data_IF_857138560295
#
_entry.id   IF_857138560295
#
_cell.length_a   1.000
_cell.length_b   1.000
_cell.length_c   1.000
_cell.angle_alpha   90.00
_cell.angle_beta   90.00
_cell.angle_gamma   90.00
#
_symmetry.space_group_name_H-M   'P 1'
#
loop_
_entity.id
_entity.type
_entity.pdbx_description
1 polymer ?
#
# COMPACT_ATOMS: atom_id res chain seq x y z
N UNK A 1 13.58 14.32 6.05
CA UNK A 1 12.75 14.69 4.55
C UNK A 1 11.66 13.90 4.03
N UNK A 2 10.59 14.28 4.04
CA UNK A 2 9.26 13.59 3.75
C UNK A 2 9.50 12.65 2.27
N UNK A 3 9.55 11.26 1.96
CA UNK A 3 9.60 10.52 1.21
C UNK A 3 7.69 11.05 -0.27
N UNK A 4 8.30 11.84 -1.05
CA UNK A 4 7.47 12.03 -2.61
C UNK A 4 6.88 11.12 -3.51
N UNK A 5 5.98 11.43 -3.91
CA UNK A 5 5.68 10.31 -5.57
C UNK A 5 6.74 10.01 -6.40
N UNK A 6 6.77 9.03 -6.83
CA UNK A 6 8.21 9.24 -7.86
C UNK A 6 9.55 8.93 -7.13
N UNK A 7 9.77 8.99 -5.53
CA UNK A 7 10.99 8.76 -5.11
C UNK A 7 11.05 7.09 -4.81
N UNK A 8 12.20 7.40 -4.92
CA UNK A 8 12.48 5.36 -4.97
C UNK A 8 12.60 5.23 -3.21
N UNK A 9 12.00 4.39 -2.61
CA UNK A 9 11.79 3.71 -1.64
C UNK A 9 13.33 3.53 -0.82
N UNK A 10 13.16 4.00 0.46
CA UNK A 10 14.98 3.91 0.63
C UNK A 10 15.04 2.16 1.13
N UNK A 11 15.81 1.58 0.30
CA UNK A 11 16.28 0.59 1.09
C UNK A 11 16.91 0.39 2.66
N UNK A 12 16.34 -0.74 3.31
CA UNK A 12 17.14 -1.27 3.97
C UNK A 12 17.44 -2.52 5.47
N UNK A 13 18.13 -2.73 5.28
CA UNK A 13 18.41 -4.20 6.50
C UNK A 13 17.99 -3.86 8.22
N UNK A 14 16.94 -4.48 8.31
CA UNK A 14 16.03 -4.68 9.47
C UNK A 14 16.17 -5.91 10.03
N UNK A 15 16.17 -6.31 11.39
CA UNK A 15 15.40 -7.77 12.03
C UNK A 15 13.81 -7.00 12.04
N UNK A 16 12.75 -8.68 12.32
CA UNK A 16 11.72 -8.47 11.86
C UNK A 16 11.18 -9.74 12.29
N UNK A 17 9.95 -9.92 13.02
CA UNK A 17 9.42 -11.09 13.48
C UNK A 17 9.62 -12.13 12.33
N UNK A 18 10.51 -12.01 11.14
CA UNK A 18 10.50 -13.39 10.11
C UNK A 18 11.83 -13.56 10.34
N UNK A 19 12.86 -12.76 10.76
CA UNK A 19 14.07 -12.83 11.01
C UNK A 19 14.47 -11.68 10.51
N UNK A 20 15.81 -11.39 9.79
CA UNK A 20 16.74 -10.27 9.23
C UNK A 20 15.91 -10.09 7.71
N UNK A 21 15.76 -8.61 7.16
CA UNK A 21 15.00 -8.35 5.95
C UNK A 21 16.01 -7.11 5.64
N UNK A 22 16.45 -7.43 4.20
CA UNK A 22 16.78 -6.72 3.54
C UNK A 22 15.60 -6.44 2.61
N UNK A 23 15.20 -4.77 2.41
CA UNK A 23 13.58 -4.60 1.98
C UNK A 23 13.67 -4.66 0.27
N UNK A 24 14.26 -4.21 -0.09
CA UNK A 24 14.72 -4.73 -1.85
C UNK A 24 14.61 -5.58 -2.15
N UNK A 25 14.94 -6.65 -1.57
CA UNK A 25 15.46 -8.32 -1.95
C UNK A 25 14.47 -8.85 -0.99
N UNK A 26 13.94 -8.59 -0.11
CA UNK A 26 12.87 -9.40 0.28
C UNK A 26 11.44 -8.84 -1.20
N UNK A 27 11.76 -7.63 -1.22
CA UNK A 27 10.75 -7.23 -1.81
C UNK A 27 10.41 -7.91 -3.60
N UNK A 28 11.95 -8.10 -4.06
CA UNK A 28 11.76 -8.44 -5.71
C UNK A 28 11.36 -7.58 -6.91
N UNK A 29 10.52 -8.44 -7.79
CA UNK A 29 9.85 -7.88 -8.32
C UNK A 29 8.37 -7.67 -8.21
N UNK A 30 7.33 -7.77 -6.47
CA UNK A 30 6.70 -7.51 -6.28
C UNK A 30 6.37 -6.11 -6.14
N UNK A 31 4.78 -5.47 -5.98
CA UNK A 31 4.66 -4.19 -5.40
C UNK A 31 4.50 -4.32 -4.02
N UNK A 32 4.63 -3.39 -2.88
CA UNK A 32 4.69 -3.29 -1.77
C UNK A 32 4.10 -1.96 -0.75
N UNK A 33 3.22 -3.12 0.36
CA UNK A 33 2.71 -2.44 0.93
C UNK A 33 3.70 -2.25 2.57
N UNK A 34 4.51 -1.49 2.61
CA UNK A 34 5.12 -1.12 3.87
C UNK A 34 4.09 0.06 4.69
N UNK A 35 3.68 -0.50 5.97
CA UNK A 35 3.04 0.19 6.84
C UNK A 35 3.36 0.22 8.51
N UNK A 36 3.58 1.27 8.95
CA UNK A 36 3.99 1.38 10.60
C UNK A 36 3.07 1.57 11.35
N UNK A 37 2.96 1.22 12.46
CA UNK A 37 1.92 1.55 13.83
C UNK A 37 2.58 2.18 15.01
N UNK A 38 1.75 2.29 15.83
CA UNK A 38 2.54 3.29 17.19
C UNK A 38 3.01 2.51 17.87
N UNK A 39 2.22 1.79 18.50
CA UNK A 39 2.52 0.31 19.61
C UNK A 39 2.48 -0.65 19.09
N UNK A 40 2.66 -2.02 19.25
CA UNK A 40 2.44 -3.39 20.09
C UNK A 40 1.57 -3.21 21.27
N UNK A 41 0.49 -4.48 21.24
CA UNK A 41 -0.53 -4.77 22.43
C UNK A 41 -1.40 -3.24 22.49
N UNK A 42 -1.45 -2.46 21.36
CA UNK A 42 -2.60 -1.41 20.96
C UNK A 42 -3.58 -1.75 20.29
N UNK A 43 -5.19 -1.61 20.85
CA UNK A 43 -6.42 -1.70 19.95
C UNK A 43 -6.31 -1.21 19.16
N UNK A 44 -6.25 -0.47 18.25
CA UNK A 44 -6.33 -0.26 17.16
C UNK A 44 -5.53 -1.16 16.01
N UNK A 45 -4.38 -0.94 16.77
CA UNK A 45 -2.96 -1.86 15.75
C UNK A 45 -3.15 -2.86 15.44
N UNK A 46 -3.95 -4.03 16.37
CA UNK A 46 -4.52 -5.12 16.50
C UNK A 46 -5.01 -5.70 15.73
N UNK A 47 -6.27 -4.93 15.29
CA UNK A 47 -7.51 -4.71 14.17
C UNK A 47 -6.58 -4.50 12.67
N UNK A 48 -6.17 -3.28 13.21
CA UNK A 48 -5.34 -3.70 11.80
C UNK A 48 -4.25 -4.76 10.75
N UNK A 49 -3.47 -5.05 12.11
CA UNK A 49 -2.99 -6.30 11.60
C UNK A 49 -3.47 -7.29 11.66
N UNK A 50 -4.22 -7.79 12.11
CA UNK A 50 -5.59 -8.26 12.15
C UNK A 50 -6.28 -8.58 10.47
N UNK A 51 -6.73 -7.52 10.45
CA UNK A 51 -7.93 -7.30 9.09
C UNK A 51 -6.42 -7.57 7.74
N UNK A 52 -5.60 -6.95 7.74
CA UNK A 52 -3.87 -7.24 6.75
C UNK A 52 -3.68 -8.33 7.11
N UNK A 53 -3.78 -9.15 7.77
CA UNK A 53 -3.75 -10.87 7.83
C UNK A 53 -4.83 -11.52 6.77
N UNK A 54 -5.86 -11.22 7.15
CA UNK A 54 -7.42 -11.42 6.10
C UNK A 54 -7.02 -10.75 4.70
N UNK A 55 -6.58 -9.77 4.73
CA UNK A 55 -6.38 -9.63 2.78
C UNK A 55 -5.37 -10.27 2.25
N UNK A 56 -4.32 -11.45 3.18
CA UNK A 56 -3.39 -11.84 2.33
C UNK A 56 -4.19 -12.56 0.90
N UNK A 57 -4.89 -13.58 0.36
CA UNK A 57 -5.04 -13.85 -0.84
C UNK A 57 -5.49 -12.44 -1.70
N UNK A 58 -6.05 -11.42 -1.17
CA UNK A 58 -6.09 -10.03 -1.95
C UNK A 58 -5.20 -9.70 -2.33
N UNK A 59 -3.83 -9.49 -0.99
CA UNK A 59 -2.44 -8.87 -2.07
C UNK A 59 -2.02 -9.80 -2.64
N UNK A 60 -2.02 -11.30 -2.85
CA UNK A 60 -1.43 -12.43 -3.55
C UNK A 60 -1.65 -12.08 -4.94
N UNK A 61 -3.44 -11.72 -5.06
CA UNK A 61 -3.68 -11.28 -6.80
C UNK A 61 -3.25 -10.56 -6.94
N UNK A 62 -3.08 -9.65 -6.24
CA UNK A 62 -2.03 -8.31 -6.95
C UNK A 62 -0.54 -8.50 -7.30
N UNK A 63 -0.14 -9.79 -6.49
CA UNK A 63 1.06 -9.29 -6.71
C UNK A 63 1.72 -8.66 -5.05
N UNK A 64 1.48 -8.35 -4.61
CA UNK A 64 1.50 -7.27 -3.52
C UNK A 64 1.90 -8.39 -2.19
N UNK A 65 3.34 -7.84 -1.33
CA UNK A 65 3.54 -8.09 -0.59
C UNK A 65 3.26 -7.15 1.02
N UNK A 66 3.01 -7.46 1.66
CA UNK A 66 2.67 -6.78 2.96
C UNK A 66 4.13 -7.21 4.11
N UNK A 67 4.19 -5.40 4.64
CA UNK A 67 5.08 -5.48 5.81
C UNK A 67 4.72 -4.33 6.52
N UNK A 68 4.62 -4.59 8.20
CA UNK A 68 4.28 -4.00 8.96
C UNK A 68 5.61 -3.39 9.95
N UNK A 69 5.58 -2.35 10.16
CA UNK A 69 6.73 -1.50 11.17
C UNK A 69 6.43 -1.11 12.22
N UNK A 70 7.13 -1.01 13.07
CA UNK A 70 7.23 0.03 15.07
C UNK A 70 8.12 -0.42 15.85
N UNK A 71 8.50 0.65 16.45
CA UNK A 71 9.62 0.49 17.73
C UNK A 71 9.78 -0.61 18.20
N UNK A 72 8.64 -1.25 18.66
CA UNK A 72 9.19 -2.23 19.39
C UNK A 72 9.65 -3.37 19.17
N UNK A 73 10.03 -4.10 20.05
CA UNK A 73 11.79 -5.50 19.90
C UNK A 73 11.14 -6.58 19.05
N UNK A 74 12.08 -7.61 18.39
CA UNK A 74 11.37 -8.26 17.84
C UNK A 74 10.59 -9.55 19.16
N UNK A 75 10.90 -9.42 20.48
CA UNK A 75 10.04 -10.26 21.22
C UNK A 75 8.89 -10.06 21.38
N UNK A 76 8.33 -8.50 21.32
CA UNK A 76 7.10 -7.93 21.87
C UNK A 76 6.45 -8.48 20.65
N UNK A 77 6.84 -8.27 19.19
CA UNK A 77 5.83 -8.36 18.00
C UNK A 77 5.65 -10.15 18.36
N UNK A 78 6.46 -10.91 18.21
CA UNK A 78 6.14 -12.70 18.76
C UNK A 78 5.00 -12.82 19.85
N UNK A 79 5.30 -12.21 20.92
CA UNK A 79 4.01 -12.38 21.45
C UNK A 79 2.98 -11.65 21.43
N UNK A 80 3.15 -10.44 20.63
CA UNK A 80 1.85 -10.05 20.74
C UNK A 80 1.48 -10.81 18.99
N UNK A 81 1.69 -11.33 17.76
CA UNK A 81 1.37 -12.01 16.53
C UNK A 81 0.19 -13.22 17.32
N UNK A 82 0.68 -14.12 18.46
CA UNK A 82 -0.52 -14.98 19.16
C UNK A 82 -1.83 -13.93 19.36
N UNK A 83 -1.59 -12.88 20.38
CA UNK A 83 -3.00 -12.00 20.31
C UNK A 83 -3.93 -11.44 19.05
N UNK A 84 -2.98 -11.03 18.63
CA UNK A 84 -3.42 -10.64 17.10
C UNK A 84 -4.35 -11.67 16.09
N UNK A 85 -3.66 -13.13 16.41
CA UNK A 85 -4.13 -14.42 15.61
C UNK A 85 -5.55 -14.82 16.55
N UNK A 86 -5.29 -14.59 17.87
CA UNK A 86 -6.34 -14.70 19.05
C UNK A 86 -7.96 -14.63 18.66
N UNK A 87 -7.54 -12.85 18.68
CA UNK A 87 -7.95 -11.95 19.12
C UNK A 87 -9.13 -11.92 17.67
N UNK A 88 -8.56 -11.43 16.57
CA UNK A 88 -9.02 -11.27 15.15
C UNK A 88 -9.10 -12.41 14.39
N UNK A 89 -8.98 -13.76 14.84
CA UNK A 89 -9.36 -14.93 14.58
C UNK A 89 -8.95 -15.04 12.89
N UNK A 90 -7.78 -15.14 12.89
CA UNK A 90 -6.84 -14.93 11.98
C UNK A 90 -5.40 -15.75 11.97
N UNK A 91 -4.72 -15.45 11.07
CA UNK A 91 -2.96 -15.98 11.02
C UNK A 91 -2.22 -14.59 10.90
N UNK A 92 -1.40 -14.07 11.34
CA UNK A 92 -0.07 -13.03 11.08
C UNK A 92 0.66 -13.77 9.72
N UNK A 93 0.90 -13.34 8.56
CA UNK A 93 1.45 -13.76 7.09
C UNK A 93 2.26 -13.13 6.71
N UNK A 94 2.52 -11.73 7.69
CA UNK A 94 3.99 -10.64 6.95
C UNK A 94 4.06 -10.42 8.36
N UNK A 95 5.65 -10.34 7.68
CA UNK A 95 6.99 -9.39 9.00
C UNK A 95 6.51 -7.98 9.37
N UNK A 96 6.47 -8.48 10.85
CA UNK A 96 6.60 -6.89 11.49
C UNK A 96 7.83 -6.52 11.50
N UNK A 97 8.62 -5.88 11.01
CA UNK A 97 9.81 -4.97 11.41
C UNK A 97 9.78 -4.36 12.84
N UNK A 98 11.45 -4.59 13.68
CA UNK A 98 11.39 -4.15 14.68
C UNK A 98 12.15 -3.40 15.10
N UNK A 99 12.09 -1.92 14.71
CA UNK A 99 12.42 -0.77 14.38
C UNK A 99 12.80 0.02 16.20
N UNK A 100 13.54 -0.80 16.96
CA UNK A 100 13.71 -0.03 18.25
C UNK A 100 15.00 0.84 18.17
N UNK A 101 15.73 1.10 17.11
CA UNK A 101 17.00 2.11 16.77
C UNK A 101 16.27 3.02 15.88
N UNK A 102 15.08 3.09 15.60
CA UNK A 102 14.45 4.45 14.64
C UNK A 102 15.06 4.58 13.29
N UNK A 103 15.48 3.65 12.80
CA UNK A 103 16.62 3.62 11.79
C UNK A 103 15.62 3.66 10.19
N UNK A 104 14.67 2.87 10.40
CA UNK A 104 13.87 2.79 9.49
C UNK A 104 12.33 4.15 9.54
N UNK A 105 12.07 3.77 10.73
CA UNK A 105 11.40 5.28 10.95
C UNK A 105 12.36 6.49 10.83
N UNK A 106 12.99 6.88 10.62
CA UNK A 106 13.91 8.13 10.15
C UNK A 106 13.83 8.27 8.63
N UNK A 107 14.01 7.04 8.01
CA UNK A 107 14.55 7.45 6.31
C UNK A 107 12.96 7.20 6.01
N UNK A 108 12.02 7.02 6.45
CA UNK A 108 10.47 6.98 5.87
C UNK A 108 9.60 8.07 6.49
N UNK A 109 10.36 8.93 7.44
CA UNK A 109 9.78 9.93 8.23
C UNK A 109 8.89 9.53 8.87
N UNK A 110 8.39 8.32 9.90
CA UNK A 110 7.36 8.25 10.50
C UNK A 110 6.97 8.23 11.45
N UNK A 111 7.81 9.42 12.50
CA UNK A 111 7.83 10.03 13.79
C UNK A 111 7.47 11.48 13.50
N UNK A 112 6.32 11.54 13.84
CA UNK A 112 6.19 12.70 13.66
C UNK A 112 5.92 13.50 15.22
N UNK A 113 7.02 14.29 15.35
CA UNK A 113 7.16 15.05 16.79
C UNK A 113 5.92 16.05 16.72
N UNK A 114 5.37 16.74 16.75
CA UNK A 114 3.73 16.43 17.25
C UNK A 114 2.96 15.67 17.34
N UNK A 115 2.97 14.77 17.02
CA UNK A 115 2.14 14.04 17.07
C UNK A 115 2.38 12.96 18.34
N UNK A 116 3.89 12.50 18.03
CA UNK A 116 4.38 11.46 18.91
C UNK A 116 6.10 11.89 18.92
N UNK A 117 7.02 11.93 19.84
CA UNK A 117 8.34 11.85 19.24
C UNK A 117 9.19 10.71 19.85
N UNK A 118 8.01 10.10 20.05
CA UNK A 118 8.51 8.46 20.39
C UNK A 118 8.35 7.39 19.70
N UNK A 119 7.19 7.59 19.12
CA UNK A 119 6.20 6.38 18.82
C UNK A 119 6.16 6.93 17.13
N UNK A 120 6.02 5.71 16.30
CA UNK A 120 5.82 6.22 14.54
C UNK A 120 4.14 6.28 14.33
N UNK A 121 4.10 7.14 13.83
CA UNK A 121 2.45 7.68 13.23
C UNK A 121 1.86 6.25 12.45
N UNK A 122 0.68 6.45 11.69
CA UNK A 122 0.07 5.00 11.01
C UNK A 122 0.44 5.64 9.82
N UNK A 123 1.27 6.04 9.24
CA UNK A 123 1.68 5.81 7.83
C UNK A 123 1.73 4.61 7.14
N UNK A 124 1.63 4.55 5.56
CA UNK A 124 1.22 3.52 4.52
C UNK A 124 2.27 3.79 3.12
N UNK A 125 2.45 3.28 2.49
CA UNK A 125 3.42 3.12 1.66
C UNK A 125 2.82 2.45 0.38
N UNK A 126 2.34 2.90 -0.40
CA UNK A 126 2.38 1.42 -1.63
C UNK A 126 3.65 2.11 -2.53
N UNK A 127 3.99 0.66 -3.27
CA UNK A 127 5.68 0.42 -3.80
C UNK A 127 5.42 0.09 -4.77
N UNK A 128 5.74 0.19 -6.02
CA UNK A 128 6.17 -0.33 -6.97
C UNK A 128 7.26 -1.37 -7.66
N UNK A 129 7.21 -2.07 -8.16
CA UNK A 129 8.16 -3.43 -8.84
C UNK A 129 9.71 -2.15 -8.52
N UNK A 130 9.63 -1.56 -9.46
CA UNK A 130 10.85 -0.40 -9.55
C UNK A 130 10.92 0.42 -8.43
N UNK A 131 10.79 -0.30 -7.50
CA UNK A 131 10.35 0.87 -5.65
C UNK A 131 10.66 2.08 -5.33
N UNK A 132 9.61 2.59 -6.76
CA UNK A 132 9.03 3.85 -6.48
C UNK A 132 8.08 3.91 -5.41
N UNK A 133 7.61 4.73 -4.97
CA UNK A 133 6.59 5.60 -3.65
C UNK A 133 5.47 5.90 -5.06
N UNK A 134 4.09 4.81 -4.72
CA UNK A 134 3.28 5.34 -5.71
C UNK A 134 1.98 6.00 -4.66
N UNK A 135 2.18 5.88 -3.32
CA UNK A 135 0.85 6.27 -2.40
C UNK A 135 1.49 6.69 -1.00
N UNK A 136 1.50 7.23 -0.69
CA UNK A 136 1.57 7.77 0.59
C UNK A 136 0.20 8.12 1.75
N UNK A 137 -0.40 7.66 2.17
CA UNK A 137 -1.34 7.71 3.07
C UNK A 137 -0.84 8.10 4.70
N UNK A 138 -1.66 8.66 5.85
CA UNK A 138 -0.86 8.90 7.32
C UNK A 138 -2.05 9.14 7.98
N UNK A 139 -2.34 8.66 8.86
CA UNK A 139 -3.51 8.91 9.82
C UNK A 139 -2.69 9.28 11.23
N UNK A 140 -3.50 10.01 12.35
CA UNK A 140 -3.80 10.16 13.20
C UNK A 140 -3.83 8.94 13.92
N UNK A 141 -2.70 8.66 15.44
CA UNK A 141 -3.28 7.26 16.29
C UNK A 141 -4.23 6.81 16.48
N UNK A 142 -5.40 7.48 16.29
CA UNK A 142 -7.00 7.56 17.21
C UNK A 142 -7.62 6.73 15.89
N UNK A 143 -7.50 7.03 14.27
CA UNK A 143 -7.75 6.40 13.40
C UNK A 143 -7.24 5.06 12.59
N UNK A 144 -8.37 4.48 12.58
CA UNK A 144 -7.48 3.01 11.73
C UNK A 144 -7.47 3.36 10.86
N UNK A 145 -6.82 2.42 9.93
CA UNK A 145 -6.68 2.94 8.30
C UNK A 145 -7.83 1.95 7.61
N UNK A 146 -8.25 2.45 5.91
CA UNK A 146 -8.96 1.58 5.63
C UNK A 146 -8.30 1.08 4.47
N UNK A 147 -7.90 -0.41 4.53
CA UNK A 147 -7.30 -1.53 3.85
C UNK A 147 -8.03 -1.65 2.44
N UNK A 148 -9.34 -1.54 2.52
CA UNK A 148 -9.84 -1.81 1.61
C UNK A 148 -9.78 -0.42 -0.19
N UNK A 149 -9.60 0.55 0.81
CA UNK A 149 -9.36 1.85 -0.25
C UNK A 149 -7.54 1.66 -0.79
N UNK A 150 -7.04 0.77 -0.10
CA UNK A 150 -5.04 0.75 -0.02
C UNK A 150 -5.29 -0.33 -1.42
N UNK A 151 -6.63 -1.57 -1.51
CA UNK A 151 -6.61 -2.33 -2.68
C UNK A 151 -7.27 -1.90 -3.75
N UNK A 152 -8.02 -0.81 -3.41
CA UNK A 152 -8.84 -0.20 -4.66
C UNK A 152 -7.61 1.01 -5.66
N UNK A 153 -6.56 1.26 -4.30
CA UNK A 153 -5.51 2.00 -5.20
C UNK A 153 -4.23 1.19 -5.59
N UNK A 154 -4.28 0.49 -5.15
CA UNK A 154 -3.49 -0.60 -5.81
C UNK A 154 -3.93 -0.92 -7.53
N UNK A 155 -5.27 -1.49 -7.32
CA UNK A 155 -6.11 -1.88 -8.81
C UNK A 155 -6.00 -0.88 -9.24
N UNK A 156 -6.07 0.21 -9.14
CA UNK A 156 -6.39 1.36 -9.75
C UNK A 156 -4.60 1.75 -10.55
N UNK A 157 -3.58 1.63 -9.74
CA UNK A 157 -2.38 2.04 -10.02
C UNK A 157 -1.89 0.96 -11.50
N UNK A 158 -1.81 -0.20 -10.99
CA UNK A 158 -2.13 -1.41 -11.94
C UNK A 158 -2.64 -1.21 -12.96
N UNK A 159 -4.03 -1.04 -13.31
CA UNK A 159 -4.70 -0.25 -14.28
C UNK A 159 -4.09 0.33 -14.76
N UNK A 160 -3.73 1.95 -14.42
CA UNK A 160 -3.34 3.16 -15.00
C UNK A 160 -1.81 2.76 -15.23
N UNK A 161 -1.07 1.89 -14.73
CA UNK A 161 0.37 1.63 -15.69
C UNK A 161 0.00 0.74 -16.80
N UNK A 162 -1.06 0.15 -17.08
CA UNK A 162 -1.16 -1.18 -18.10
C UNK A 162 -1.50 -0.62 -19.72
N UNK A 163 -2.35 0.39 -19.05
CA UNK A 163 -3.37 0.99 -20.29
C UNK A 163 -3.51 2.41 -20.45
N UNK A 164 -3.53 3.17 -21.54
CA UNK A 164 -3.70 4.85 -21.41
C UNK A 164 -4.95 4.99 -20.94
N UNK A 165 -5.73 4.80 -20.44
CA UNK A 165 -6.75 5.23 -19.10
C UNK A 165 -6.08 5.84 -17.68
N UNK A 166 -7.03 6.25 -17.08
CA UNK A 166 -7.33 7.46 -15.69
C UNK A 166 -8.28 6.48 -14.87
N UNK A 167 -8.51 6.41 -13.98
CA UNK A 167 -9.71 6.49 -13.04
C UNK A 167 -10.48 7.44 -12.44
N UNK A 168 -12.12 7.37 -12.61
CA UNK A 168 -12.00 9.01 -12.28
C UNK A 168 -12.46 8.68 -10.52
N UNK A 169 -12.85 9.49 -10.13
CA UNK A 169 -13.23 9.98 -8.17
C UNK A 169 -14.27 8.57 -8.40
N UNK A 170 -13.77 8.20 -6.60
CA UNK A 170 -14.77 6.50 -6.13
C UNK A 170 -14.41 5.42 -7.79
N UNK A 171 -13.42 5.58 -7.95
CA UNK A 171 -13.99 4.31 -9.36
C UNK A 171 -13.54 2.86 -8.06
N UNK A 172 -14.43 2.15 -8.70
CA UNK A 172 -14.18 0.59 -8.08
C UNK A 172 -13.88 -0.43 -9.25
N UNK A 173 -13.25 -1.26 -8.82
CA UNK A 173 -12.53 -2.09 -10.08
C UNK A 173 -13.98 -3.01 -10.53
N UNK A 174 -13.92 -2.50 -11.75
CA UNK A 174 -15.02 -2.93 -13.03
C UNK A 174 -16.07 -1.91 -13.56
N UNK A 175 -15.77 -0.73 -12.94
CA UNK A 175 -16.10 0.85 -13.40
C UNK A 175 -15.64 1.24 -14.34
N UNK A 176 -16.14 2.18 -15.45
CA UNK A 176 -15.88 2.83 -16.20
C UNK A 176 -14.60 3.64 -15.71
N UNK A 177 -13.73 3.94 -16.88
CA UNK A 177 -12.40 4.79 -16.54
C UNK A 177 -12.30 5.26 -18.09
N UNK A 178 -11.57 6.80 -17.49
CA UNK A 178 -11.34 7.87 -19.06
C UNK A 178 -10.40 7.51 -19.35
N UNK A 179 -9.95 8.01 -20.73
CA UNK A 179 -9.22 7.79 -21.53
C UNK A 179 -8.22 9.27 -21.39
N UNK A 180 -7.14 8.96 -21.48
CA UNK A 180 -5.97 10.03 -20.92
C UNK A 180 -6.65 10.68 -22.01
N UNK A 181 -6.33 12.21 -21.70
CA UNK A 181 -6.36 13.10 -22.86
C UNK A 181 -5.09 13.00 -24.23
N UNK A 182 -4.24 13.01 -23.69
CA UNK A 182 -2.41 12.41 -24.12
C UNK A 182 -3.01 11.49 -25.98
N UNK A 183 -4.04 10.82 -25.53
CA UNK A 183 -4.35 9.62 -26.62
C UNK A 183 -5.47 10.57 -27.53
N UNK A 184 -4.66 10.65 -28.78
CA UNK A 184 -5.94 11.42 -29.60
C UNK A 184 -5.88 10.74 -30.70
N UNK A 185 -4.96 9.85 -31.62
CA UNK A 185 -5.21 9.47 -32.74
C UNK A 185 -6.98 8.32 -32.40
N UNK A 186 -7.73 8.48 -33.04
CA UNK A 186 -9.27 7.62 -32.93
C UNK A 186 -8.80 6.17 -33.89
N UNK A 187 -7.72 5.85 -34.24
CA UNK A 187 -7.41 4.75 -35.06
C UNK A 187 -6.89 3.93 -33.72
N UNK A 188 -5.61 4.58 -33.17
CA UNK A 188 -5.23 3.68 -31.52
C UNK A 188 -6.25 3.84 -30.30
N UNK A 189 -7.55 4.80 -30.18
CA UNK A 189 -8.38 4.46 -29.47
C UNK A 189 -9.12 3.69 -29.62
N UNK A 190 -9.87 3.02 -31.07
CA UNK A 190 -10.68 2.11 -31.45
C UNK A 190 -9.88 0.67 -31.13
N UNK A 191 -8.54 0.52 -31.50
CA UNK A 191 -8.06 -0.45 -30.94
C UNK A 191 -7.70 -0.81 -29.85
N UNK A 192 -7.45 0.15 -29.35
CA UNK A 192 -7.22 0.10 -27.75
C UNK A 192 -8.38 -0.43 -26.78
N UNK A 193 -9.13 0.64 -27.40
CA UNK A 193 -10.67 0.03 -26.59
C UNK A 193 -11.66 -0.31 -27.73
N UNK A 194 -11.81 -1.66 -27.97
CA UNK A 194 -12.62 -2.27 -28.90
C UNK A 194 -14.09 -2.45 -28.33
N UNK A 195 -14.61 -1.90 -27.04
CA UNK A 195 -15.52 -1.94 -26.53
C UNK A 195 -16.31 -0.77 -27.01
N UNK A 196 -15.49 0.49 -27.37
CA UNK A 196 -16.10 1.72 -28.16
C UNK A 196 -15.92 2.21 -26.73
N UNK A 197 -16.24 4.16 -26.75
CA UNK A 197 -16.54 4.90 -25.73
C UNK A 197 -17.43 5.97 -26.02
N UNK A 198 -17.78 7.12 -24.90
CA UNK A 198 -18.31 8.11 -25.00
C UNK A 198 -17.71 9.08 -24.19
N UNK A 199 -18.18 10.39 -25.32
CA UNK A 199 -17.32 11.59 -25.47
C UNK A 199 -18.67 12.14 -24.41
N UNK A 200 -18.18 12.56 -23.24
CA UNK A 200 -19.15 13.73 -22.36
C UNK A 200 -19.05 14.65 -22.75
N UNK A 201 -17.28 14.86 -23.34
CA UNK A 201 -16.94 16.13 -23.38
C UNK A 201 -15.40 15.90 -23.89
N UNK A 202 -14.82 17.02 -24.85
CA UNK A 202 -13.62 16.53 -26.09
C UNK A 202 -12.43 15.91 -24.69
N UNK A 203 -12.36 16.12 -23.51
CA UNK A 203 -11.90 15.74 -22.79
C UNK A 203 -11.80 14.92 -21.63
N UNK A 204 -13.27 14.54 -21.81
CA UNK A 204 -13.71 13.66 -20.40
C UNK A 204 -14.54 12.30 -21.64
N UNK A 205 -13.90 11.37 -21.92
CA UNK A 205 -14.32 10.24 -22.47
C UNK A 205 -14.19 9.20 -21.71
N UNK A 206 -15.66 8.41 -21.66
CA UNK A 206 -15.60 6.97 -20.70
C UNK A 206 -15.34 5.68 -21.82
N UNK A 207 -14.81 4.72 -21.03
CA UNK A 207 -14.38 3.46 -21.64
C UNK A 207 -15.02 2.61 -20.58
N UNK A 208 -15.65 1.42 -21.04
CA UNK A 208 -15.45 0.41 -19.94
C UNK A 208 -14.02 -0.26 -19.58
N UNK A 209 -13.80 -0.77 -18.57
CA UNK A 209 -12.48 -1.01 -18.05
C UNK A 209 -11.87 -2.17 -18.82
N UNK A 210 -10.57 -1.93 -19.49
CA UNK A 210 -9.76 -2.23 -21.07
C UNK A 210 -9.80 -3.61 -20.68
N UNK A 211 -9.44 -4.15 -19.43
CA UNK A 211 -9.29 -5.88 -18.23
C UNK A 211 -10.36 -6.42 -18.39
N UNK A 212 -11.59 -6.22 -18.34
CA UNK A 212 -13.13 -7.02 -18.04
C UNK A 212 -13.70 -7.26 -19.16
#
# INVERSE_FOLDING_TARGET
MSLRLGDIAPDFEQDSSAGKIRFHEWLGDNWGVLFSHPADFTPVCTTELGFTAKLKDEFAKRGVKAIALSVDPVDSHHRWIEDINQTQNTQVNFPILADADRKVSDLYDLIHPNASDTLTVRSLFVIDPNKKIRLTITYPASTGRNFNEILRVIDSLQLTDNFKVATPANWQDGDEVVIVPSLKDEDEIKKRFPKGYRAVKPYLRLTPQPNK
#
